data_IF_503891000341
#
_entry.id   IF_503891000341
#
_cell.length_a   1.000
_cell.length_b   1.000
_cell.length_c   1.000
_cell.angle_alpha   90.00
_cell.angle_beta   90.00
_cell.angle_gamma   90.00
#
_symmetry.space_group_name_H-M   'P 1'
#
loop_
_entity.id
_entity.type
_entity.pdbx_description
1 polymer ?
#
# COMPACT_ATOMS: atom_id res chain seq x y z
N UNK A 1 -15.18 14.03 -7.93
CA UNK A 1 -14.13 14.06 -7.34
C UNK A 1 -13.71 12.53 -7.27
N UNK A 2 -12.45 11.96 -7.42
CA UNK A 2 -12.04 10.94 -7.04
C UNK A 2 -11.10 10.98 -6.27
N UNK A 3 -10.78 10.63 -5.27
CA UNK A 3 -9.81 10.47 -4.06
C UNK A 3 -10.10 9.25 -3.07
N UNK A 4 -8.93 8.44 -3.13
CA UNK A 4 -8.98 7.53 -1.83
C UNK A 4 -7.96 7.39 -0.52
N UNK A 5 -8.68 7.52 -0.03
CA UNK A 5 -7.45 7.47 1.40
C UNK A 5 -7.33 6.38 2.87
N UNK A 6 -6.39 5.49 2.26
CA UNK A 6 -6.66 3.71 2.80
C UNK A 6 -5.12 3.59 3.52
N UNK A 7 -5.39 2.65 4.52
CA UNK A 7 -4.47 2.43 5.50
C UNK A 7 -4.57 0.53 5.96
N UNK A 8 -2.83 0.19 5.86
CA UNK A 8 -3.10 -1.29 5.43
C UNK A 8 -1.60 -1.19 5.27
N UNK A 9 -1.12 -3.11 5.15
CA UNK A 9 0.10 -3.39 4.91
C UNK A 9 0.43 -3.92 3.94
N UNK A 10 1.45 -3.16 3.38
CA UNK A 10 1.96 -3.78 1.94
C UNK A 10 2.41 -5.33 1.64
N UNK A 11 1.62 -6.11 1.57
CA UNK A 11 2.05 -7.73 0.86
C UNK A 11 3.44 -8.00 0.53
N UNK A 12 3.22 -7.43 -0.80
CA UNK A 12 3.92 -7.14 -1.78
C UNK A 12 4.57 -6.46 -2.67
N UNK A 13 5.58 -5.80 -3.37
CA UNK A 13 5.88 -5.27 -4.48
C UNK A 13 6.92 -5.73 -5.34
N UNK A 14 6.39 -5.79 -6.48
CA UNK A 14 6.85 -5.92 -8.09
C UNK A 14 7.17 -4.63 -8.42
N UNK A 15 7.99 -5.37 -9.66
CA UNK A 15 7.97 -3.93 -10.59
C UNK A 15 8.14 -4.50 -12.33
N UNK A 16 7.20 -4.41 -13.14
CA UNK A 16 6.53 -4.85 -14.08
C UNK A 16 7.62 -4.72 -15.18
N UNK A 17 7.94 -5.89 -15.87
CA UNK A 17 9.00 -5.96 -16.74
C UNK A 17 8.63 -5.29 -17.98
N UNK A 18 9.64 -4.42 -18.75
CA UNK A 18 9.10 -3.54 -20.04
C UNK A 18 9.49 -1.72 -19.35
N UNK A 19 9.56 -1.68 -18.00
CA UNK A 19 9.61 -0.57 -17.56
C UNK A 19 10.45 0.24 -18.09
N UNK A 20 10.10 1.43 -19.12
CA UNK A 20 11.34 2.32 -19.91
C UNK A 20 11.62 3.27 -19.46
N UNK A 21 13.13 3.60 -19.44
CA UNK A 21 13.90 4.57 -18.33
C UNK A 21 12.77 5.73 -17.91
N UNK A 22 11.96 6.03 -18.92
CA UNK A 22 10.48 7.27 -18.58
C UNK A 22 9.85 6.99 -17.83
N UNK A 23 9.37 6.05 -18.04
CA UNK A 23 8.19 5.49 -17.19
C UNK A 23 8.56 4.42 -16.12
N UNK A 24 8.86 4.36 -15.10
CA UNK A 24 9.11 3.61 -13.95
C UNK A 24 7.75 3.54 -13.41
N UNK A 25 7.84 1.98 -13.08
CA UNK A 25 6.10 1.52 -12.50
C UNK A 25 6.40 0.48 -11.36
N UNK A 26 5.76 0.91 -10.36
CA UNK A 26 5.73 -0.22 -9.39
C UNK A 26 4.52 -0.50 -9.17
N UNK A 27 4.24 -2.03 -8.65
CA UNK A 27 3.06 -2.47 -8.33
C UNK A 27 2.95 -3.14 -7.13
N UNK A 28 2.28 -2.29 -6.09
CA UNK A 28 2.27 -2.77 -4.82
C UNK A 28 0.99 -3.85 -4.78
N UNK A 29 1.02 -4.57 -3.60
CA UNK A 29 -0.66 -5.57 -2.90
C UNK A 29 -0.60 -4.80 -1.51
N UNK A 30 -1.50 -4.23 -1.36
CA UNK A 30 -1.77 -3.68 -0.38
C UNK A 30 -3.11 -4.54 0.54
N UNK A 31 -2.80 -5.04 1.76
CA UNK A 31 -4.00 -6.01 2.62
C UNK A 31 -4.54 -4.77 3.23
N UNK A 32 -5.81 -4.76 3.39
CA UNK A 32 -6.39 -4.45 4.44
C UNK A 32 -7.57 -5.34 5.07
N UNK A 33 -7.69 -4.88 6.73
CA UNK A 33 -8.60 -5.19 7.48
C UNK A 33 -9.46 -4.83 7.97
N UNK A 34 -11.10 -5.32 7.93
CA UNK A 34 -11.62 -4.41 8.49
C UNK A 34 -12.76 -5.88 9.55
N UNK A 35 -13.60 -5.07 10.29
CA UNK A 35 -14.02 -6.06 10.69
C UNK A 35 -15.83 -6.29 10.05
N UNK A 36 -15.80 -7.51 10.41
CA UNK A 36 -17.92 -7.58 9.30
C UNK A 36 -18.48 -7.28 10.67
N UNK A 37 -19.84 -7.77 10.46
CA UNK A 37 -20.70 -7.63 11.33
C UNK A 37 -21.25 -8.26 12.37
N UNK A 38 -20.41 -9.65 12.35
CA UNK A 38 -20.00 -10.58 13.11
C UNK A 38 -19.02 -10.88 13.52
N UNK A 39 -18.23 -9.71 14.10
CA UNK A 39 -17.36 -9.41 14.74
C UNK A 39 -16.01 -9.82 14.23
N UNK A 40 -15.93 -10.76 12.72
CA UNK A 40 -15.06 -11.22 12.56
C UNK A 40 -13.34 -10.31 11.74
N UNK A 41 -12.39 -10.23 11.49
CA UNK A 41 -11.72 -9.60 10.36
C UNK A 41 -11.47 -10.14 9.33
N UNK A 42 -12.08 -9.60 8.76
CA UNK A 42 -11.74 -9.82 6.70
C UNK A 42 -10.69 -9.28 6.32
N UNK A 43 -10.00 -9.58 5.75
CA UNK A 43 -8.78 -8.97 4.62
C UNK A 43 -9.03 -9.18 3.39
N UNK A 44 -8.78 -7.72 2.43
CA UNK A 44 -8.95 -7.44 1.43
C UNK A 44 -7.28 -7.30 0.79
N UNK A 45 -7.37 -7.54 -0.62
CA UNK A 45 -6.09 -7.08 -1.50
C UNK A 45 -6.43 -5.97 -2.45
N UNK A 46 -5.73 -5.18 -2.50
CA UNK A 46 -6.36 -4.03 -3.45
C UNK A 46 -4.87 -3.96 -4.20
N UNK A 47 -4.81 -3.64 -5.56
CA UNK A 47 -3.19 -3.14 -6.17
C UNK A 47 -3.48 -2.00 -5.98
N UNK A 48 -2.11 -1.24 -6.03
CA UNK A 48 -1.80 0.14 -6.11
C UNK A 48 -0.61 0.21 -7.03
N UNK A 49 -1.18 1.24 -8.07
CA UNK A 49 0.18 1.52 -8.87
C UNK A 49 0.74 2.76 -8.48
N UNK A 50 1.65 2.41 -8.70
CA UNK A 50 2.90 4.05 -8.20
C UNK A 50 3.67 4.38 -9.75
N UNK A 51 3.97 5.08 -9.60
CA UNK A 51 4.19 6.17 -11.25
C UNK A 51 5.89 6.64 -11.00
N UNK A 52 6.69 6.70 -11.63
CA UNK A 52 7.75 7.98 -11.76
C UNK A 52 8.55 8.23 -10.81
N UNK A 53 8.44 9.37 -10.32
CA UNK A 53 9.37 9.54 -8.61
C UNK A 53 8.91 8.58 -7.52
N UNK A 54 7.04 8.63 -7.52
CA UNK A 54 7.00 7.83 -6.45
C UNK A 54 7.33 6.44 -6.25
N UNK A 55 7.26 5.86 -7.61
CA UNK A 55 7.87 4.39 -7.79
C UNK A 55 9.32 4.48 -7.13
N UNK A 56 10.24 5.22 -7.79
CA UNK A 56 11.33 5.07 -7.21
C UNK A 56 11.37 5.18 -5.80
N UNK A 57 10.55 6.20 -4.97
CA UNK A 57 10.84 6.41 -3.44
C UNK A 57 10.28 4.91 -2.90
N UNK A 58 9.26 4.74 -3.42
CA UNK A 58 8.42 3.37 -3.02
C UNK A 58 9.47 2.38 -3.25
N UNK A 59 10.05 1.68 -4.39
CA UNK A 59 11.26 0.80 -4.09
C UNK A 59 12.55 0.74 -3.49
N UNK A 60 12.54 2.18 -2.54
CA UNK A 60 13.29 2.04 -1.61
C UNK A 60 13.23 2.19 -0.26
N UNK A 61 11.76 2.15 -0.24
CA UNK A 61 11.80 2.29 1.50
C UNK A 61 10.32 1.42 1.45
N UNK A 62 9.72 1.22 0.63
CA UNK A 62 8.06 0.03 0.82
C UNK A 62 8.98 -1.21 0.38
N UNK A 63 8.71 -1.95 1.47
CA UNK A 63 8.59 -3.60 1.18
C UNK A 63 7.52 -4.77 1.67
N UNK A 64 7.58 -5.70 2.02
CA UNK A 64 7.13 -6.54 2.39
C UNK A 64 6.61 -6.23 4.05
N UNK A 65 5.72 -6.07 4.33
CA UNK A 65 5.31 -6.43 5.64
C UNK A 65 5.17 -4.47 6.14
N UNK A 66 5.58 -3.42 5.16
CA UNK A 66 5.32 -2.10 5.34
C UNK A 66 4.35 -1.72 6.03
N UNK A 67 3.95 -0.94 6.98
CA UNK A 67 2.32 -0.40 7.22
C UNK A 67 2.32 1.10 6.83
N UNK A 68 1.66 1.35 5.91
CA UNK A 68 1.50 2.68 5.16
C UNK A 68 0.19 3.05 5.59
N UNK A 69 0.14 4.84 4.85
CA UNK A 69 -1.06 4.71 4.35
C UNK A 69 -0.96 5.47 2.75
N UNK A 70 -1.93 5.35 2.32
CA UNK A 70 -1.72 5.79 1.03
C UNK A 70 -2.81 6.78 0.16
N UNK A 71 -2.89 7.80 0.09
CA UNK A 71 -3.37 8.83 -0.40
C UNK A 71 -3.48 8.50 -2.28
N UNK A 72 -4.74 8.24 -2.93
CA UNK A 72 -4.17 8.24 -4.31
C UNK A 72 -5.31 8.24 -5.28
N UNK A 73 -6.19 7.84 -6.43
CA UNK A 73 -7.12 7.61 -7.14
C UNK A 73 -7.34 6.68 -7.66
N UNK A 74 -8.76 6.02 -8.05
CA UNK A 74 -9.12 5.04 -8.13
C UNK A 74 -9.07 4.77 -10.08
N UNK A 75 -8.60 3.73 -10.76
CA UNK A 75 -8.22 3.65 -12.07
C UNK A 75 -8.74 2.24 -12.28
N UNK A 76 -9.11 2.37 -13.94
CA UNK A 76 -9.42 0.79 -14.51
C UNK A 76 -8.17 0.40 -15.51
N UNK A 77 -7.91 -1.01 -14.80
CA UNK A 77 -6.87 -1.84 -15.98
C UNK A 77 -7.85 -2.79 -16.81
N UNK A 78 -7.70 -2.72 -18.05
CA UNK A 78 -8.35 -3.72 -18.94
C UNK A 78 -7.43 -4.85 -18.98
N UNK A 79 -8.29 -6.16 -18.46
CA UNK A 79 -6.94 -7.47 -18.45
C UNK A 79 -8.26 -8.59 -19.06
N UNK A 80 -7.32 -9.19 -20.29
CA UNK A 80 -8.34 -10.50 -21.25
C UNK A 80 -9.54 -9.87 -20.95
N UNK A 81 -9.70 -8.55 -21.44
CA UNK A 81 -11.64 -8.34 -22.01
C UNK A 81 -12.75 -7.66 -20.74
N UNK A 82 -11.83 -7.98 -19.56
CA UNK A 82 -12.12 -7.72 -17.80
C UNK A 82 -11.85 -6.40 -17.63
N UNK A 83 -12.62 -5.41 -16.88
CA UNK A 83 -12.14 -4.42 -16.40
C UNK A 83 -11.90 -4.57 -14.89
N UNK A 84 -10.74 -4.08 -14.07
CA UNK A 84 -10.27 -3.78 -13.38
C UNK A 84 -10.13 -3.41 -12.23
N UNK A 85 -10.80 -2.63 -11.13
CA UNK A 85 -10.69 -1.32 -10.16
C UNK A 85 -9.31 -1.19 -9.69
N UNK A 86 -8.41 -0.37 -9.76
CA UNK A 86 -6.94 -0.28 -9.14
C UNK A 86 -7.07 0.80 -8.58
N UNK A 87 -5.73 1.16 -7.59
CA UNK A 87 -5.10 2.48 -7.06
C UNK A 87 -4.55 2.93 -7.61
N UNK A 88 -4.57 4.21 -7.78
CA UNK A 88 -3.00 4.68 -8.47
C UNK A 88 -2.44 5.28 -7.24
N UNK A 89 -1.54 5.30 -6.62
CA UNK A 89 -1.10 6.13 -5.55
C UNK A 89 -0.44 7.35 -5.83
N UNK A 90 -0.90 8.46 -5.40
CA UNK A 90 -0.11 9.96 -5.24
C UNK A 90 0.45 10.33 -4.53
N UNK A 91 0.35 9.29 -3.15
CA UNK A 91 1.76 9.88 -1.59
C UNK A 91 1.26 8.62 -1.24
N UNK A 92 2.70 7.96 -0.54
CA UNK A 92 2.80 7.22 0.48
C UNK A 92 2.97 7.93 1.65
N UNK A 93 2.89 7.29 3.24
CA UNK A 93 3.70 7.62 4.18
C UNK A 93 3.47 6.14 4.87
N UNK A 94 4.83 6.16 5.49
CA UNK A 94 5.23 4.86 6.02
C UNK A 94 4.55 5.34 7.53
N UNK A 95 3.68 4.10 8.27
CA UNK A 95 3.18 4.43 9.61
C UNK A 95 4.68 3.95 10.40
N UNK A 96 4.56 4.60 11.93
CA UNK A 96 5.68 4.50 12.63
C UNK A 96 5.02 4.11 13.34
N UNK A 97 5.22 2.66 13.78
CA UNK A 97 4.75 1.69 15.06
C UNK A 97 5.64 2.77 16.37
N UNK A 98 5.38 3.11 17.38
CA UNK A 98 6.13 3.48 18.45
C UNK A 98 6.76 2.38 19.50
N UNK A 99 8.20 2.20 19.48
CA UNK A 99 8.69 1.62 19.77
C UNK A 99 8.12 0.97 21.43
N UNK A 100 7.98 0.42 22.05
CA UNK A 100 7.74 -0.27 22.88
C UNK A 100 8.18 -0.73 23.56
N UNK A 101 7.87 0.12 22.95
CA UNK A 101 8.58 0.03 23.50
C UNK A 101 9.28 -0.26 23.22
N UNK A 102 8.92 -0.23 23.90
CA UNK A 102 8.89 -0.49 23.95
C UNK A 102 9.20 -0.61 23.97
N UNK A 103 9.11 -0.77 23.86
CA UNK A 103 9.29 -0.57 24.53
C UNK A 103 9.00 -0.89 24.71
N UNK A 104 8.52 -0.29 24.42
CA UNK A 104 8.72 -0.63 25.19
C UNK A 104 8.40 -0.68 25.08
N UNK A 105 8.32 -0.36 25.32
CA UNK A 105 8.38 -0.69 25.94
C UNK A 105 7.97 -0.75 26.28
N UNK A 106 7.83 -0.29 26.27
CA UNK A 106 7.55 -0.83 26.80
C UNK A 106 7.52 -0.55 26.63
N UNK A 107 7.40 -0.31 26.71
CA UNK A 107 7.34 -0.01 27.15
C UNK A 107 6.62 -0.11 27.60
N UNK A 108 6.96 0.35 27.66
CA UNK A 108 6.76 0.50 27.93
C UNK A 108 6.32 0.67 27.24
N UNK A 109 6.31 0.98 27.95
CA UNK A 109 6.27 0.90 28.21
C UNK A 109 5.79 1.29 28.18
N UNK A 110 6.09 1.26 27.82
CA UNK A 110 6.07 1.63 28.43
C UNK A 110 5.62 1.50 28.18
N UNK A 111 5.63 1.60 28.10
CA UNK A 111 5.90 1.83 28.77
C UNK A 111 5.80 1.70 28.52
#
# INVERSE_FOLDING_TARGET
MNEVYLEGVIVSVDKPEGNAAQNHHLVCQLRMTHRTRQGQFKHELYTVNAWNRLADWAEKHISSGTPVFIKGYLTQRNHSGAAAVEITASRFVIKQTLPHSEESQSSPSEE
#
